data_IF_135825608360
#
_entry.id   IF_135825608360
#
_cell.length_a   1.000
_cell.length_b   1.000
_cell.length_c   1.000
_cell.angle_alpha   90.00
_cell.angle_beta   90.00
_cell.angle_gamma   90.00
#
_symmetry.space_group_name_H-M   'P 1'
#
loop_
_entity.id
_entity.type
_entity.pdbx_description
1 polymer ?
#
# COMPACT_ATOMS: atom_id res chain seq x y z
N UNK A 1 -8.22 -13.74 -2.30
CA UNK A 1 -6.67 -14.46 -2.59
C UNK A 1 -6.18 -14.35 -4.03
N UNK A 2 -5.13 -13.63 -4.05
CA UNK A 2 -4.41 -14.01 -5.55
C UNK A 2 -3.79 -15.52 -5.64
N UNK A 3 -4.38 -16.50 -6.10
CA UNK A 3 -3.68 -18.04 -6.56
C UNK A 3 -2.68 -17.70 -7.40
N UNK A 4 -2.75 -17.12 -8.66
CA UNK A 4 -1.62 -17.22 -8.90
C UNK A 4 -0.51 -16.23 -8.88
N UNK A 5 -0.59 -15.29 -8.45
CA UNK A 5 0.66 -14.47 -7.60
C UNK A 5 0.99 -15.34 -6.44
N UNK A 6 0.43 -16.20 -6.11
CA UNK A 6 0.98 -16.88 -4.92
C UNK A 6 1.95 -17.87 -4.83
N UNK A 7 1.33 -19.27 -6.33
CA UNK A 7 2.09 -19.74 -6.86
C UNK A 7 3.47 -19.71 -7.56
N UNK A 8 3.29 -18.46 -8.22
CA UNK A 8 5.00 -17.32 -8.60
C UNK A 8 5.62 -17.40 -7.33
N UNK A 9 5.61 -16.29 -6.57
CA UNK A 9 5.94 -16.37 -5.11
C UNK A 9 6.34 -17.78 -4.24
N UNK A 10 5.90 -18.68 -4.63
CA UNK A 10 6.50 -20.41 -3.90
C UNK A 10 7.44 -20.87 -4.80
N UNK A 11 7.60 -20.06 -6.15
CA UNK A 11 8.67 -20.79 -6.97
C UNK A 11 9.87 -19.45 -6.92
N UNK A 12 9.78 -18.99 -5.73
CA UNK A 12 10.76 -17.37 -5.48
C UNK A 12 10.53 -16.04 -6.50
N UNK A 13 9.85 -16.46 -7.53
CA UNK A 13 9.53 -15.34 -8.57
C UNK A 13 8.82 -14.31 -7.35
N UNK A 14 9.27 -12.76 -7.85
CA UNK A 14 8.78 -11.72 -7.53
C UNK A 14 7.42 -11.73 -8.32
N UNK A 15 6.52 -10.62 -7.36
CA UNK A 15 5.17 -10.47 -7.76
C UNK A 15 4.85 -8.96 -7.85
N UNK A 16 3.77 -8.90 -8.45
CA UNK A 16 3.11 -7.09 -8.07
C UNK A 16 1.75 -7.53 -8.01
N UNK A 17 1.69 -8.04 -6.36
CA UNK A 17 -0.02 -8.04 -6.20
C UNK A 17 -0.46 -6.72 -5.46
N UNK A 18 -1.49 -6.07 -5.89
CA UNK A 18 -1.57 -5.14 -5.09
C UNK A 18 -1.50 -4.89 -3.59
N UNK A 19 -1.31 -4.12 -2.76
CA UNK A 19 -1.78 -4.48 -0.75
C UNK A 19 -3.21 -3.54 -0.96
N UNK A 20 -3.18 -2.23 -1.60
CA UNK A 20 -3.36 -1.45 -1.18
C UNK A 20 -4.94 -1.29 -0.37
N UNK A 21 -5.68 -2.19 -1.40
CA UNK A 21 -7.16 -2.76 -0.59
C UNK A 21 -6.76 -3.46 0.73
N UNK A 22 -5.61 -4.29 1.05
CA UNK A 22 -5.73 -4.69 2.23
C UNK A 22 -5.15 -3.85 3.45
N UNK A 23 -4.11 -2.93 2.71
CA UNK A 23 -4.00 -1.68 3.80
C UNK A 23 -4.80 -0.62 4.55
N UNK A 24 -5.99 -0.56 3.28
CA UNK A 24 -7.12 0.40 3.90
C UNK A 24 -8.46 -0.74 4.77
N UNK A 25 -8.32 -1.94 4.39
CA UNK A 25 -9.04 -2.64 5.36
C UNK A 25 -8.33 -2.66 6.98
N UNK A 26 -6.73 -2.39 6.77
CA UNK A 26 -6.53 -2.28 8.20
C UNK A 26 -6.56 -0.89 8.68
N UNK A 27 -6.31 -0.11 8.06
CA UNK A 27 -6.34 1.79 8.70
C UNK A 27 -7.95 1.89 8.87
N UNK A 28 -8.49 1.61 8.23
CA UNK A 28 -10.14 1.50 8.66
C UNK A 28 -10.95 0.73 9.64
N UNK A 29 -9.91 -0.47 10.15
CA UNK A 29 -10.10 -0.83 11.41
C UNK A 29 -9.32 -0.17 12.42
N UNK A 30 -8.17 0.55 12.18
CA UNK A 30 -8.04 1.03 13.36
C UNK A 30 -8.29 2.20 13.52
N UNK A 31 -8.89 3.48 12.34
CA UNK A 31 -9.61 4.07 12.57
C UNK A 31 -11.24 3.79 13.69
N UNK A 32 -11.45 3.07 13.36
CA UNK A 32 -12.74 2.52 13.73
C UNK A 32 -12.56 2.16 15.31
N UNK A 33 -11.53 1.71 15.44
CA UNK A 33 -10.61 1.22 17.14
C UNK A 33 -10.86 2.48 17.79
N UNK A 34 -10.42 3.74 17.12
CA UNK A 34 -9.58 4.46 17.67
C UNK A 34 -10.75 5.58 18.07
N UNK A 35 -11.78 5.39 17.61
CA UNK A 35 -13.17 6.12 18.10
C UNK A 35 -13.40 5.38 19.41
N UNK A 36 -14.04 4.24 19.07
CA UNK A 36 -14.52 3.53 20.53
C UNK A 36 -13.36 3.69 21.30
N UNK A 37 -11.76 3.78 21.24
CA UNK A 37 -10.81 3.83 22.74
C UNK A 37 -10.92 5.05 22.79
N UNK A 38 -11.27 6.43 22.38
CA UNK A 38 -10.45 7.81 22.05
C UNK A 38 -9.34 7.74 22.35
N UNK A 39 -8.91 7.26 20.99
CA UNK A 39 -7.02 7.19 20.60
C UNK A 39 -6.67 8.10 19.63
N UNK A 40 -6.44 9.54 19.51
CA UNK A 40 -6.43 10.35 18.57
C UNK A 40 -5.92 10.18 17.54
N UNK A 41 -4.34 9.09 17.99
CA UNK A 41 -3.09 9.38 17.55
C UNK A 41 -3.04 8.05 16.80
N UNK A 42 -3.64 7.04 17.11
CA UNK A 42 -4.05 5.86 16.29
C UNK A 42 -4.86 6.04 15.13
N UNK A 43 -5.92 7.14 15.25
CA UNK A 43 -6.94 7.77 13.94
C UNK A 43 -5.69 8.58 13.14
N UNK A 44 -5.07 9.21 13.76
CA UNK A 44 -3.97 10.15 12.81
C UNK A 44 -3.04 9.38 12.27
N UNK A 45 -2.41 7.94 12.80
CA UNK A 45 -1.33 7.65 11.95
C UNK A 45 -2.58 6.31 10.80
N UNK A 46 -2.98 6.53 10.88
CA UNK A 46 -4.02 5.42 10.20
C UNK A 46 -4.87 6.22 8.83
N UNK A 47 -4.67 7.85 9.14
CA UNK A 47 -5.17 8.59 7.96
C UNK A 47 -3.84 8.89 7.59
N UNK A 48 -3.07 9.21 7.96
CA UNK A 48 -1.53 9.38 7.42
C UNK A 48 -0.83 8.42 6.37
N UNK A 49 -1.66 6.94 7.19
CA UNK A 49 -1.14 5.97 6.06
C UNK A 49 -2.00 5.87 5.04
N UNK A 50 -3.08 6.51 5.07
CA UNK A 50 -4.17 6.21 3.37
C UNK A 50 -3.43 7.00 2.44
N UNK A 51 -3.10 8.37 3.23
CA UNK A 51 -2.85 10.14 2.56
C UNK A 51 -1.18 9.12 1.55
N UNK A 52 0.06 8.26 2.76
CA UNK A 52 0.78 7.95 2.28
C UNK A 52 1.00 7.14 0.41
N UNK A 53 -0.23 6.29 0.65
CA UNK A 53 -0.35 5.37 -0.53
C UNK A 53 -0.98 6.14 -1.44
N UNK A 54 -1.99 6.80 -1.40
CA UNK A 54 -2.14 7.90 -2.44
C UNK A 54 -1.04 8.53 -2.83
N UNK A 55 -0.29 9.54 -2.00
CA UNK A 55 1.22 10.31 -2.33
C UNK A 55 1.64 9.73 -3.26
N UNK A 56 2.26 8.28 -2.81
CA UNK A 56 3.05 7.21 -3.68
C UNK A 56 2.84 6.86 -5.22
N UNK A 57 1.30 6.84 -5.56
CA UNK A 57 0.78 6.34 -6.13
C UNK A 57 0.34 7.31 -7.59
N UNK A 58 0.55 8.56 -6.83
CA UNK A 58 0.62 9.90 -7.79
C UNK A 58 2.08 10.16 -7.74
N UNK A 59 2.59 9.76 -7.14
CA UNK A 59 4.08 9.81 -7.40
C UNK A 59 4.47 9.03 -8.40
N UNK A 60 3.40 8.09 -9.12
CA UNK A 60 4.07 7.22 -10.21
C UNK A 60 4.77 5.70 -9.83
N UNK A 61 4.95 5.60 -8.10
CA UNK A 61 5.11 4.54 -7.81
C UNK A 61 3.99 3.84 -7.88
N UNK A 62 4.01 2.89 -8.38
CA UNK A 62 2.42 1.99 -7.99
C UNK A 62 2.56 -0.14 -8.43
N UNK A 63 1.90 -0.69 -8.43
CA UNK A 63 1.68 -1.92 -8.76
C UNK A 63 1.39 -2.16 -9.97
N UNK A 64 1.61 -3.57 -10.69
CA UNK A 64 1.33 -3.39 -12.26
C UNK A 64 -0.20 -3.33 -13.23
N UNK A 65 -0.76 -3.43 -11.82
CA UNK A 65 -2.02 -3.48 -11.86
C UNK A 65 -2.87 -1.92 -12.64
N UNK A 66 -2.45 -1.28 -11.38
CA UNK A 66 -2.52 0.25 -11.86
C UNK A 66 -1.75 1.07 -12.70
N UNK A 67 -0.30 0.47 -12.72
CA UNK A 67 0.35 1.15 -14.56
C UNK A 67 -0.34 0.69 -15.74
N UNK A 68 -0.78 -0.53 -15.54
CA UNK A 68 -1.75 -0.85 -16.94
C UNK A 68 -2.99 0.16 -16.92
N UNK A 69 -3.39 0.69 -15.73
CA UNK A 69 -4.73 1.71 -16.79
C UNK A 69 -4.36 3.07 -16.94
N UNK A 70 -2.55 3.47 -16.53
CA UNK A 70 -2.46 5.15 -17.03
C UNK A 70 -1.57 4.94 -17.93
N UNK A 71 -0.77 3.35 -18.62
CA UNK A 71 -0.48 3.58 -20.26
C UNK A 71 0.94 2.31 -19.98
N UNK A 72 0.91 1.88 -21.63
CA UNK A 72 1.38 0.99 -21.69
C UNK A 72 3.10 0.91 -21.67
N UNK A 73 3.48 2.50 -21.46
CA UNK A 73 4.83 2.55 -20.74
C UNK A 73 4.93 3.07 -19.55
N UNK A 74 4.15 2.91 -18.47
CA UNK A 74 4.07 3.49 -17.41
C UNK A 74 5.27 2.31 -16.39
N UNK A 75 5.94 2.83 -15.98
CA UNK A 75 7.01 1.49 -15.05
C UNK A 75 5.97 1.00 -13.78
N UNK A 76 6.25 0.28 -13.42
CA UNK A 76 5.82 -0.21 -11.96
C UNK A 76 6.64 -0.97 -11.27
N UNK A 77 6.13 -1.32 -10.00
CA UNK A 77 6.83 -2.13 -8.82
C UNK A 77 6.89 -3.19 -8.39
N UNK A 78 7.37 -3.89 -8.11
CA UNK A 78 6.90 -5.93 -7.41
C UNK A 78 6.48 -5.03 -6.05
N UNK A 79 5.82 -6.32 -5.69
CA UNK A 79 4.88 -6.01 -4.47
C UNK A 79 5.81 -5.64 -3.51
N UNK A 80 6.90 -6.26 -2.90
CA UNK A 80 8.35 -5.84 -1.66
C UNK A 80 8.76 -4.24 -2.28
N UNK A 81 8.83 -3.76 -3.38
CA UNK A 81 9.49 -2.29 -4.05
C UNK A 81 8.10 -2.06 -3.30
N UNK A 82 7.14 -1.90 -3.56
CA UNK A 82 5.95 -0.73 -3.63
C UNK A 82 5.35 -0.61 -2.18
N UNK A 83 5.82 -2.04 -1.27
CA UNK A 83 5.48 -1.90 0.36
C UNK A 83 6.76 -1.55 0.88
N UNK A 84 7.93 -1.08 0.35
CA UNK A 84 9.23 -0.69 0.74
C UNK A 84 9.06 1.22 0.21
N UNK A 85 8.47 1.35 -0.77
CA UNK A 85 7.95 2.29 -0.88
C UNK A 85 7.53 3.04 0.02
N UNK A 86 6.28 2.86 0.71
CA UNK A 86 5.23 3.04 1.34
C UNK A 86 5.96 3.19 2.36
N UNK A 87 6.90 2.69 3.10
CA UNK A 87 7.23 2.43 4.27
C UNK A 87 8.27 3.25 4.29
N UNK A 88 8.96 3.58 3.41
CA UNK A 88 10.14 4.70 3.40
C UNK A 88 9.29 6.15 3.19
N UNK A 89 8.33 6.77 3.06
CA UNK A 89 7.00 7.61 2.62
C UNK A 89 6.69 7.98 3.77
N UNK A 90 6.27 6.64 4.44
CA UNK A 90 5.12 6.88 5.95
C UNK A 90 6.40 6.95 7.17
N UNK A 91 7.95 6.32 7.24
CA UNK A 91 8.59 7.20 8.15
C UNK A 91 9.45 8.45 8.17
N UNK A 92 9.28 9.39 7.18
CA UNK A 92 9.37 10.50 6.33
C UNK A 92 8.44 10.98 6.78
N UNK A 93 6.97 11.27 6.59
CA UNK A 93 5.83 11.63 7.13
C UNK A 93 5.43 11.88 8.50
N UNK A 94 6.15 10.51 9.49
CA UNK A 94 6.18 11.09 10.77
C UNK A 94 7.25 11.27 11.55
N UNK A 95 8.51 11.28 11.45
CA UNK A 95 9.64 12.13 11.71
C UNK A 95 9.18 13.78 11.90
#
# INVERSE_FOLDING_TARGET
TVTRHYRQWQQGNKTSTNPIASIFAWTRGLMHRAKLDNTPEVAKFAQTLEDVIIETVESGKMTKDLAALVGKDQPWQSTDEFMASIAENLQSKMA
#
